data_IF_417441318053
#
_entry.id   IF_417441318053
#
_cell.length_a   1.000
_cell.length_b   1.000
_cell.length_c   1.000
_cell.angle_alpha   90.00
_cell.angle_beta   90.00
_cell.angle_gamma   90.00
#
_symmetry.space_group_name_H-M   'P 1'
#
loop_
_entity.id
_entity.type
_entity.pdbx_description
1 polymer ?
#
# COMPACT_ATOMS: atom_id res chain seq x y z
N UNK A 1 12.79 -24.98 -16.58
CA UNK A 1 13.74 -23.55 -15.77
C UNK A 1 11.79 -23.27 -14.80
N UNK A 2 12.50 -22.55 -13.87
CA UNK A 2 11.63 -22.15 -12.95
C UNK A 2 11.44 -20.74 -13.02
N UNK A 3 10.22 -19.97 -12.72
CA UNK A 3 10.15 -18.46 -12.95
C UNK A 3 9.47 -17.63 -12.25
N UNK A 4 10.06 -16.85 -12.09
CA UNK A 4 9.33 -15.34 -10.91
C UNK A 4 7.58 -15.48 -11.64
N UNK A 5 6.79 -15.62 -10.73
CA UNK A 5 5.07 -15.31 -10.73
C UNK A 5 4.92 -14.05 -10.31
N UNK A 6 5.47 -14.02 -8.92
CA UNK A 6 5.06 -12.77 -8.15
C UNK A 6 6.09 -12.62 -7.12
N UNK A 7 6.44 -10.97 -7.39
CA UNK A 7 7.15 -10.72 -5.86
C UNK A 7 6.65 -10.44 -4.89
N UNK A 8 6.89 -10.78 -3.56
CA UNK A 8 6.54 -10.72 -2.76
C UNK A 8 6.74 -9.24 -1.56
N UNK A 9 7.89 -8.42 -2.58
CA UNK A 9 8.29 -6.97 -1.74
C UNK A 9 6.87 -6.63 -1.90
N UNK A 10 7.09 -5.56 -0.88
CA UNK A 10 5.98 -4.88 0.25
C UNK A 10 4.51 -5.22 -0.12
N UNK A 11 4.39 -6.67 -0.37
CA UNK A 11 3.18 -7.15 -0.61
C UNK A 11 2.04 -7.76 0.92
N UNK A 12 1.33 -6.96 1.43
CA UNK A 12 0.61 -7.12 2.24
C UNK A 12 0.30 -9.11 2.79
N UNK A 13 0.51 -9.29 4.16
CA UNK A 13 0.40 -11.01 4.12
C UNK A 13 -0.75 -11.79 3.76
N UNK A 14 -1.79 -11.31 3.73
CA UNK A 14 -3.30 -11.47 3.22
C UNK A 14 -3.32 -11.74 1.71
N UNK A 15 -2.22 -10.77 0.82
CA UNK A 15 -2.44 -10.70 -0.57
C UNK A 15 -1.44 -12.03 -0.28
N UNK A 16 -0.63 -12.20 -0.36
CA UNK A 16 0.64 -13.42 -0.48
C UNK A 16 -0.53 -14.58 -0.22
N UNK A 17 -0.93 -14.35 1.25
CA UNK A 17 -1.83 -16.31 1.34
C UNK A 17 -2.46 -16.41 -0.04
N UNK A 18 -3.61 -15.40 0.01
CA UNK A 18 -4.32 -15.20 -1.35
C UNK A 18 -3.91 -15.93 -2.07
N UNK A 19 -2.53 -15.47 -3.30
CA UNK A 19 -2.02 -15.87 -4.16
C UNK A 19 -1.40 -17.42 -3.78
N UNK A 20 -0.58 -17.60 -2.81
CA UNK A 20 -0.76 -19.11 -2.53
C UNK A 20 -1.95 -19.96 -2.73
N UNK A 21 -3.05 -19.46 -2.11
CA UNK A 21 -4.01 -20.34 -2.05
C UNK A 21 -5.40 -20.39 -3.89
N UNK A 22 -4.57 -19.54 -4.46
CA UNK A 22 -4.69 -19.77 -5.98
C UNK A 22 -4.07 -20.29 -6.54
N UNK A 23 -2.84 -20.79 -6.42
CA UNK A 23 -2.11 -21.30 -7.02
C UNK A 23 -2.05 -22.69 -6.74
N UNK A 24 -2.62 -23.01 -4.84
CA UNK A 24 -2.77 -24.30 -4.95
C UNK A 24 -3.97 -25.04 -4.97
N UNK A 25 -4.89 -23.92 -5.51
CA UNK A 25 -6.36 -24.54 -6.05
C UNK A 25 -6.58 -24.60 -7.58
N UNK A 26 -5.50 -23.95 -8.48
CA UNK A 26 -5.52 -24.86 -9.43
C UNK A 26 -4.71 -25.43 -10.16
N UNK A 27 -3.77 -26.02 -8.97
CA UNK A 27 -2.94 -27.48 -9.06
C UNK A 27 -1.37 -26.79 -9.87
N UNK A 28 -1.06 -25.62 -9.50
CA UNK A 28 0.41 -24.79 -10.09
C UNK A 28 1.09 -25.53 -9.22
N UNK A 29 2.31 -26.05 -9.68
CA UNK A 29 3.42 -26.77 -9.09
C UNK A 29 4.56 -24.91 -8.40
N UNK A 30 4.11 -24.52 -7.32
CA UNK A 30 5.09 -23.23 -6.97
C UNK A 30 6.35 -23.80 -5.93
N UNK A 31 7.17 -22.42 -5.50
CA UNK A 31 7.78 -22.70 -4.16
C UNK A 31 8.26 -21.04 -4.26
N UNK A 32 8.61 -20.74 -2.68
CA UNK A 32 8.75 -19.31 -2.10
C UNK A 32 10.46 -19.39 -1.99
N UNK A 33 11.08 -17.95 -2.10
CA UNK A 33 11.98 -17.51 -1.93
C UNK A 33 11.54 -16.94 -0.40
N UNK A 34 12.29 -17.17 0.46
CA UNK A 34 12.79 -15.69 1.85
C UNK A 34 13.64 -14.68 1.02
N UNK A 35 13.55 -13.25 1.52
CA UNK A 35 13.71 -12.49 1.96
C UNK A 35 15.47 -12.65 2.59
N UNK A 36 16.78 -12.92 1.74
CA UNK A 36 18.19 -13.08 2.72
C UNK A 36 18.28 -12.01 3.80
N UNK A 37 19.12 -12.32 4.76
CA UNK A 37 19.00 -11.52 6.55
C UNK A 37 19.20 -10.32 6.25
N UNK A 38 19.85 -9.93 5.02
CA UNK A 38 20.72 -8.67 4.54
C UNK A 38 19.18 -7.73 3.82
N UNK A 39 18.30 -8.53 3.05
CA UNK A 39 17.51 -7.56 2.56
C UNK A 39 17.62 -7.91 0.94
N UNK A 40 18.53 -7.92 0.58
CA UNK A 40 18.99 -8.00 -0.65
C UNK A 40 18.27 -9.07 -1.96
N UNK A 41 17.60 -9.92 -1.29
CA UNK A 41 16.99 -11.01 -2.00
C UNK A 41 15.31 -10.56 -2.16
N UNK A 42 14.71 -10.50 -3.25
CA UNK A 42 13.73 -10.19 -2.84
C UNK A 42 12.55 -11.42 -3.20
N UNK A 43 12.50 -11.28 -1.81
CA UNK A 43 11.11 -12.37 -1.70
C UNK A 43 10.05 -12.66 -3.07
N UNK A 44 9.71 -14.12 -3.62
CA UNK A 44 8.70 -14.46 -4.66
C UNK A 44 8.34 -15.75 -4.53
N UNK A 45 7.25 -15.76 -5.22
CA UNK A 45 6.38 -16.84 -5.95
C UNK A 45 6.66 -17.41 -7.09
N UNK A 46 7.71 -18.79 -7.21
CA UNK A 46 8.20 -18.71 -8.36
C UNK A 46 7.61 -20.05 -8.75
N UNK A 47 7.12 -20.42 -10.04
CA UNK A 47 6.72 -21.74 -10.76
C UNK A 47 7.44 -22.61 -10.89
N UNK A 48 7.24 -24.01 -11.00
CA UNK A 48 8.27 -24.88 -11.29
C UNK A 48 8.63 -24.84 -12.97
N UNK A 49 7.46 -25.41 -13.48
CA UNK A 49 7.66 -25.30 -14.44
C UNK A 49 6.76 -23.61 -15.33
N UNK A 50 8.07 -24.00 -16.43
CA UNK A 50 7.37 -22.50 -17.03
C UNK A 50 6.21 -22.63 -18.31
N UNK A 51 5.90 -23.77 -18.37
CA UNK A 51 4.94 -23.94 -19.34
C UNK A 51 3.33 -24.04 -18.55
N UNK A 52 3.42 -23.51 -17.48
CA UNK A 52 2.16 -23.10 -16.78
C UNK A 52 2.45 -21.47 -16.39
N UNK A 53 3.49 -21.18 -16.93
CA UNK A 53 3.30 -19.56 -16.50
C UNK A 53 2.37 -18.93 -17.14
N UNK A 54 2.06 -18.87 -18.55
CA UNK A 54 1.19 -18.25 -19.30
C UNK A 54 -0.79 -18.35 -18.56
N UNK A 55 -0.72 -20.07 -18.23
CA UNK A 55 -1.74 -20.03 -17.17
C UNK A 55 -2.10 -18.90 -15.89
N UNK A 56 -1.06 -19.56 -15.00
CA UNK A 56 -0.72 -18.72 -13.46
C UNK A 56 -0.49 -17.47 -13.78
N UNK A 57 -0.25 -16.93 -14.87
CA UNK A 57 -0.15 -15.73 -15.29
C UNK A 57 -1.78 -14.37 -15.07
N UNK A 58 -2.39 -15.72 -16.11
CA UNK A 58 -3.95 -15.14 -16.67
C UNK A 58 -4.34 -14.77 -15.52
N UNK A 59 -4.64 -16.44 -14.25
CA UNK A 59 -5.04 -16.46 -13.01
C UNK A 59 -4.91 -14.97 -12.25
N UNK A 60 -3.63 -14.71 -12.34
CA UNK A 60 -3.09 -13.79 -11.26
C UNK A 60 -3.66 -12.32 -11.83
N UNK A 61 -3.74 -12.29 -13.06
CA UNK A 61 -4.18 -10.79 -13.83
C UNK A 61 -5.51 -10.73 -13.39
N UNK A 62 -6.74 -11.58 -13.22
CA UNK A 62 -8.03 -11.97 -13.14
C UNK A 62 -8.11 -11.69 -11.45
N UNK A 63 -7.51 -12.13 -10.71
CA UNK A 63 -7.64 -12.35 -9.60
C UNK A 63 -7.20 -10.59 -8.82
N UNK A 64 -5.91 -9.99 -9.21
CA UNK A 64 -5.41 -8.50 -9.21
C UNK A 64 -6.67 -7.83 -10.26
N UNK A 65 -7.54 -7.70 -11.13
CA UNK A 65 -8.30 -7.26 -11.24
C UNK A 65 -9.74 -7.25 -10.46
N UNK A 66 -10.08 -8.10 -10.08
CA UNK A 66 -11.50 -8.44 -9.04
C UNK A 66 -10.83 -7.72 -7.90
N UNK A 67 -9.38 -7.63 -7.73
CA UNK A 67 -8.98 -6.79 -5.99
C UNK A 67 -8.61 -5.36 -6.29
N UNK A 68 -8.87 -4.83 -7.76
CA UNK A 68 -9.02 -3.61 -7.93
C UNK A 68 -10.67 -2.98 -8.11
N UNK A 69 -11.02 -3.86 -8.27
CA UNK A 69 -12.39 -3.76 -8.68
C UNK A 69 -13.44 -3.61 -7.44
N UNK A 70 -13.52 -4.04 -6.27
CA UNK A 70 -13.48 -4.16 -4.69
C UNK A 70 -12.82 -3.03 -4.28
N UNK A 71 -11.85 -2.97 -4.58
CA UNK A 71 -11.38 -1.82 -3.89
C UNK A 71 -11.79 0.04 -4.79
N UNK A 72 -11.93 0.03 -5.91
CA UNK A 72 -12.97 1.07 -6.21
C UNK A 72 -13.92 1.15 -5.66
N UNK A 73 -14.98 -0.01 -5.68
CA UNK A 73 -16.34 -0.12 -4.93
C UNK A 73 -16.27 0.27 -3.62
N UNK A 74 -15.43 0.09 -2.85
CA UNK A 74 -14.78 0.44 -1.11
C UNK A 74 -14.78 2.08 -1.19
N UNK A 75 -14.06 2.36 -2.45
CA UNK A 75 -13.77 3.77 -2.66
C UNK A 75 -15.33 4.83 -2.55
N UNK A 76 -15.61 4.19 -3.95
CA UNK A 76 -17.04 4.63 -3.87
C UNK A 76 -18.03 4.98 -3.34
N UNK A 77 -18.16 3.36 -2.26
CA UNK A 77 -19.09 3.79 -1.15
C UNK A 77 -18.21 4.81 0.14
N UNK A 78 -17.44 4.92 0.14
CA UNK A 78 -16.60 5.56 1.54
C UNK A 78 -16.81 7.17 0.95
N UNK A 79 -17.16 7.37 -0.45
CA UNK A 79 -17.44 8.82 -1.41
C UNK A 79 -18.62 9.02 -1.15
N UNK A 80 -19.59 8.01 -1.65
CA UNK A 80 -20.91 8.49 -0.98
C UNK A 80 -21.46 8.04 0.19
N UNK A 81 -20.82 7.78 1.09
CA UNK A 81 -21.06 7.81 2.84
C UNK A 81 -20.42 9.12 3.28
N UNK A 82 -19.80 9.76 2.67
CA UNK A 82 -19.34 11.72 2.40
C UNK A 82 -18.12 11.11 3.91
N UNK A 83 -17.21 9.69 3.52
CA UNK A 83 -15.97 9.81 4.33
C UNK A 83 -15.06 10.18 3.31
N UNK A 84 -14.89 11.25 3.00
CA UNK A 84 -13.59 12.20 2.64
C UNK A 84 -13.50 12.65 4.10
N UNK A 85 -13.10 12.18 5.17
CA UNK A 85 -12.13 12.59 6.20
C UNK A 85 -11.31 13.71 5.39
N UNK A 86 -11.48 14.33 4.88
CA UNK A 86 -11.32 15.50 4.46
C UNK A 86 -10.77 16.72 6.00
N UNK A 87 -9.37 17.03 5.94
CA UNK A 87 -9.51 17.52 7.42
C UNK A 87 -10.70 18.76 8.31
N UNK A 88 -11.61 18.96 6.78
CA UNK A 88 -12.54 19.53 7.55
C UNK A 88 -13.53 19.32 8.59
N UNK A 89 -13.43 17.61 8.37
CA UNK A 89 -14.42 16.75 9.36
C UNK A 89 -13.40 16.31 10.44
N UNK A 90 -12.16 16.37 10.30
CA UNK A 90 -11.70 16.20 11.22
C UNK A 90 -11.17 17.73 12.32
N UNK A 91 -11.92 18.77 11.52
CA UNK A 91 -11.25 20.38 12.37
C UNK A 91 -12.93 20.49 13.00
N UNK A 92 -14.07 19.80 12.53
CA UNK A 92 -15.49 19.67 13.08
C UNK A 92 -15.54 18.98 14.25
N UNK A 93 -14.97 17.61 14.55
CA UNK A 93 -14.91 17.21 15.48
C UNK A 93 -14.17 17.38 16.34
N UNK A 94 -12.71 17.81 16.37
CA UNK A 94 -12.15 17.88 17.80
C UNK A 94 -11.08 19.30 17.41
N UNK A 95 -12.41 20.43 17.27
CA UNK A 95 -11.36 21.26 17.08
C UNK A 95 -10.38 22.23 18.34
N UNK A 96 -10.43 21.51 19.10
CA UNK A 96 -9.39 21.64 20.23
C UNK A 96 -8.31 21.28 20.52
N UNK A 97 -7.90 20.01 19.67
CA UNK A 97 -7.04 19.49 19.36
C UNK A 97 -6.05 19.98 17.93
N UNK A 98 -6.67 20.86 16.80
CA UNK A 98 -6.53 21.19 15.70
C UNK A 98 -5.58 22.62 15.65
N UNK A 99 -6.48 23.76 16.66
CA UNK A 99 -6.01 25.09 17.15
C UNK A 99 -4.48 24.99 17.26
N UNK A 100 -4.41 24.63 18.09
CA UNK A 100 -3.00 24.56 19.04
C UNK A 100 -2.24 24.45 18.34
N UNK A 101 -2.24 22.89 17.18
CA UNK A 101 -0.98 22.41 15.98
C UNK A 101 -1.02 23.66 15.45
N UNK A 102 -1.61 24.17 14.93
CA UNK A 102 -1.85 25.33 14.07
C UNK A 102 -1.57 26.80 14.26
N UNK A 103 -1.50 26.76 15.39
CA UNK A 103 -0.97 27.96 16.34
C UNK A 103 0.17 27.90 16.64
N UNK A 104 0.79 26.72 16.73
CA UNK A 104 2.28 26.67 17.27
C UNK A 104 3.35 26.62 15.62
N UNK A 105 2.42 25.89 14.45
CA UNK A 105 3.08 26.00 13.62
C UNK A 105 3.27 27.50 12.62
N UNK A 106 2.28 28.11 12.89
CA UNK A 106 2.80 29.49 12.48
C UNK A 106 3.51 30.59 13.08
N UNK A 107 3.33 29.77 14.50
CA UNK A 107 4.49 30.79 15.59
C UNK A 107 5.97 30.26 15.01
N UNK A 108 5.66 29.20 14.91
CA UNK A 108 7.38 28.52 14.39
C UNK A 108 7.72 28.83 13.23
N UNK A 109 6.95 29.54 11.83
CA UNK A 109 7.02 30.05 10.69
C UNK A 109 7.33 31.62 10.95
N UNK A 110 6.72 32.17 11.37
CA UNK A 110 6.76 33.47 12.09
C UNK A 110 7.98 34.08 13.07
N UNK A 111 8.45 32.93 13.60
CA UNK A 111 9.65 33.15 14.26
C UNK A 111 11.24 32.55 13.45
N UNK A 112 11.08 32.08 12.50
CA UNK A 112 11.94 31.60 11.44
C UNK A 112 12.32 32.99 10.30
N UNK A 113 10.76 33.59 10.13
CA UNK A 113 10.44 34.46 9.18
C UNK A 113 11.19 35.75 9.88
N UNK A 114 10.76 35.90 10.93
CA UNK A 114 11.20 37.18 11.95
C UNK A 114 12.85 37.23 12.12
N UNK A 115 13.46 35.91 12.42
CA UNK A 115 14.58 36.03 12.96
C UNK A 115 15.53 36.66 12.12
N UNK A 116 15.75 36.45 10.87
CA UNK A 116 16.71 36.85 9.87
C UNK A 116 16.49 38.56 9.96
N UNK A 117 14.83 39.21 10.08
CA UNK A 117 15.22 40.66 9.97
C UNK A 117 15.25 41.36 11.79
N UNK A 118 15.01 40.17 12.30
CA UNK A 118 16.01 40.87 13.88
C UNK A 118 17.52 40.43 14.21
N UNK A 119 17.68 39.73 13.36
CA UNK A 119 18.98 39.50 13.45
C UNK A 119 20.04 40.64 12.17
N UNK A 120 19.56 40.73 11.09
CA UNK A 120 19.93 42.10 10.38
C UNK A 120 19.70 43.69 10.68
N UNK A 121 19.38 43.90 11.93
CA UNK A 121 19.05 45.00 12.61
C UNK A 121 20.69 45.35 13.37
#
# INVERSE_FOLDING_TARGET
MAKLLFPLRNVPADEASEVRALLDRHGLEWYETEAGMLGFSAPGLWLRDKADYPRARALLDEYQAQRREQARAEAREREARGEHETFMQQLRTQPAYVLPRLLAMIAILAATLALPWWLLR
#
